data_IF_810782653087
#
_entry.id   IF_810782653087
#
_cell.length_a   1.000
_cell.length_b   1.000
_cell.length_c   1.000
_cell.angle_alpha   90.00
_cell.angle_beta   90.00
_cell.angle_gamma   90.00
#
_symmetry.space_group_name_H-M   'P 1'
#
loop_
_entity.id
_entity.type
_entity.pdbx_description
1 polymer ?
#
# COMPACT_ATOMS: atom_id res chain seq x y z
N UNK A 1 0.14 -32.65 18.75
CA UNK A 1 1.26 -32.01 19.52
C UNK A 1 1.62 -30.71 18.94
N UNK A 2 0.88 -29.78 19.76
CA UNK A 2 1.62 -28.26 19.84
C UNK A 2 2.82 -27.62 19.45
N UNK A 3 3.54 -27.58 17.88
CA UNK A 3 4.68 -27.51 18.15
C UNK A 3 4.74 -25.91 17.52
N UNK A 4 3.67 -25.10 17.75
CA UNK A 4 4.12 -23.31 17.34
C UNK A 4 3.24 -22.97 18.77
N UNK A 5 3.75 -21.45 19.33
CA UNK A 5 3.15 -21.44 20.27
C UNK A 5 2.15 -20.43 19.77
N UNK A 6 1.76 -19.97 18.54
CA UNK A 6 0.71 -18.69 17.98
C UNK A 6 0.02 -19.49 16.93
N UNK A 7 -1.58 -18.99 16.92
CA UNK A 7 -1.92 -19.59 16.08
C UNK A 7 -0.99 -19.55 14.45
N UNK A 8 -0.38 -18.16 13.92
CA UNK A 8 0.27 -17.59 12.86
C UNK A 8 1.77 -18.49 13.12
N UNK A 9 1.87 -19.31 14.00
CA UNK A 9 2.97 -20.19 13.75
C UNK A 9 4.19 -18.96 13.35
N UNK A 10 4.00 -18.19 14.40
CA UNK A 10 5.62 -16.88 14.17
C UNK A 10 6.34 -16.95 15.10
N UNK A 11 6.72 -17.96 15.88
CA UNK A 11 7.65 -18.70 17.12
C UNK A 11 7.27 -20.11 16.75
N UNK A 12 8.89 -20.49 17.65
CA UNK A 12 8.80 -22.01 17.96
C UNK A 12 8.61 -22.02 19.37
N UNK A 13 8.55 -23.52 20.07
CA UNK A 13 8.62 -23.76 21.21
C UNK A 13 9.96 -24.17 21.85
N UNK A 14 11.26 -23.81 22.58
CA UNK A 14 12.19 -24.15 22.97
C UNK A 14 12.46 -25.65 22.72
N UNK A 15 11.42 -26.43 23.70
CA UNK A 15 11.49 -28.09 23.48
C UNK A 15 11.15 -28.87 22.23
N UNK A 16 10.87 -28.16 21.13
CA UNK A 16 10.47 -28.73 19.58
C UNK A 16 11.98 -29.39 19.09
N UNK A 17 11.82 -30.82 18.87
CA UNK A 17 13.06 -31.57 18.30
C UNK A 17 13.12 -31.43 16.43
N UNK A 18 13.95 -31.65 15.47
CA UNK A 18 13.90 -31.91 14.37
C UNK A 18 13.46 -32.30 13.82
N UNK A 19 13.24 -33.91 14.42
CA UNK A 19 12.40 -34.60 14.10
C UNK A 19 10.45 -34.32 13.96
N UNK A 20 10.31 -33.51 14.84
CA UNK A 20 9.20 -32.91 15.14
C UNK A 20 8.39 -32.29 13.68
N UNK A 21 9.85 -31.22 14.01
CA UNK A 21 9.49 -30.02 12.35
C UNK A 21 9.65 -31.14 11.28
N UNK A 22 10.10 -31.90 10.59
CA UNK A 22 10.36 -32.93 10.02
C UNK A 22 8.83 -33.65 9.59
N UNK A 23 8.25 -33.89 10.72
CA UNK A 23 6.53 -34.28 10.91
C UNK A 23 5.63 -33.31 10.01
N UNK A 24 6.36 -32.40 9.91
CA UNK A 24 5.24 -30.84 9.46
C UNK A 24 4.87 -31.09 8.02
N UNK A 25 3.76 -30.58 7.19
CA UNK A 25 3.85 -30.31 5.97
C UNK A 25 4.64 -29.83 5.36
N UNK A 26 5.09 -29.59 4.49
CA UNK A 26 6.27 -29.54 3.64
C UNK A 26 6.27 -28.13 3.69
N UNK A 27 5.63 -27.39 3.40
CA UNK A 27 5.25 -25.65 3.63
C UNK A 27 5.59 -25.07 4.51
N UNK A 28 5.62 -25.85 5.73
CA UNK A 28 6.13 -25.10 6.97
C UNK A 28 7.58 -25.83 7.68
N UNK A 29 8.41 -26.66 7.22
CA UNK A 29 9.26 -27.41 7.29
C UNK A 29 10.69 -26.45 7.19
N UNK A 30 10.38 -25.43 5.96
CA UNK A 30 11.98 -24.11 6.03
C UNK A 30 11.85 -23.28 6.96
N UNK A 31 10.07 -22.72 7.46
CA UNK A 31 10.13 -21.93 8.30
C UNK A 31 10.07 -22.14 9.82
N UNK A 32 9.68 -23.50 10.07
CA UNK A 32 10.14 -23.87 11.27
C UNK A 32 11.85 -24.25 11.65
N UNK A 33 12.04 -24.27 10.21
CA UNK A 33 13.56 -25.07 10.80
C UNK A 33 14.56 -23.34 11.11
N UNK A 34 14.11 -22.43 10.55
CA UNK A 34 14.59 -21.33 10.03
C UNK A 34 14.08 -20.83 12.04
N UNK A 35 13.15 -20.78 12.01
CA UNK A 35 12.62 -20.17 13.75
C UNK A 35 13.63 -20.65 14.49
N UNK A 36 13.91 -22.15 14.44
CA UNK A 36 14.72 -23.00 15.61
C UNK A 36 15.69 -22.48 15.68
N UNK A 37 16.77 -22.31 14.51
CA UNK A 37 17.93 -22.17 14.61
C UNK A 37 18.41 -20.66 14.43
N UNK A 38 17.51 -19.71 15.20
CA UNK A 38 17.50 -18.24 14.37
C UNK A 38 18.31 -17.96 13.40
N UNK A 39 18.03 -18.98 12.21
CA UNK A 39 18.35 -18.21 10.84
C UNK A 39 17.34 -17.48 10.02
N UNK A 40 16.31 -17.55 10.32
CA UNK A 40 15.20 -16.63 9.62
C UNK A 40 16.02 -15.66 9.55
N UNK A 41 15.85 -15.25 8.14
CA UNK A 41 16.43 -13.58 7.06
C UNK A 41 15.67 -12.75 8.17
N UNK A 42 16.45 -12.13 8.57
CA UNK A 42 16.02 -10.49 9.66
C UNK A 42 15.08 -9.75 8.18
N UNK A 43 15.75 -9.32 6.86
CA UNK A 43 14.23 -8.75 5.66
C UNK A 43 13.67 -9.80 5.46
N UNK A 44 13.64 -11.24 5.43
CA UNK A 44 12.54 -12.08 4.97
C UNK A 44 11.48 -12.06 6.33
N UNK A 45 12.31 -11.92 7.79
CA UNK A 45 11.21 -12.00 8.62
C UNK A 45 10.45 -10.79 8.78
N UNK A 46 10.58 -9.32 8.48
CA UNK A 46 10.23 -8.22 8.76
C UNK A 46 8.86 -7.69 8.00
N UNK A 47 9.17 -8.85 6.79
CA UNK A 47 7.70 -8.41 6.13
C UNK A 47 7.10 -9.49 5.51
N UNK A 48 7.51 -11.05 6.23
CA UNK A 48 6.16 -12.08 6.36
C UNK A 48 5.75 -12.54 8.14
N UNK A 49 5.94 -11.53 8.72
CA UNK A 49 5.47 -11.62 9.97
C UNK A 49 5.11 -10.29 10.27
N UNK A 50 3.71 -9.76 10.54
CA UNK A 50 3.20 -8.54 10.60
C UNK A 50 2.26 -8.32 10.70
N UNK A 51 2.12 -7.44 11.87
CA UNK A 51 0.58 -6.88 12.19
C UNK A 51 0.17 -5.77 11.37
N UNK A 52 -1.38 -6.07 11.20
CA UNK A 52 -1.96 -5.30 10.36
C UNK A 52 -3.10 -4.75 10.70
N UNK A 53 -2.84 -2.94 10.44
CA UNK A 53 -3.83 -2.55 11.44
C UNK A 53 -5.18 -2.28 11.03
N UNK A 54 -6.11 -1.59 11.57
CA UNK A 54 -7.40 -1.32 10.41
C UNK A 54 -7.69 -0.09 9.85
N UNK A 55 -8.25 0.28 8.68
CA UNK A 55 -8.02 1.03 8.05
C UNK A 55 -10.00 1.40 8.07
N UNK A 56 -10.44 2.35 8.05
CA UNK A 56 -11.66 2.99 7.56
C UNK A 56 -12.61 2.45 6.13
N UNK A 57 -13.79 2.54 6.46
CA UNK A 57 -14.03 2.18 5.25
C UNK A 57 -14.21 3.20 3.99
N UNK A 58 -13.10 3.03 2.94
CA UNK A 58 -12.89 4.35 2.10
C UNK A 58 -14.50 4.53 1.16
N UNK A 59 -15.15 3.77 1.24
CA UNK A 59 -16.36 3.91 0.16
C UNK A 59 -16.77 4.79 1.05
N UNK A 60 -17.29 4.42 2.66
CA UNK A 60 -18.37 4.91 3.87
C UNK A 60 -18.14 6.57 3.74
N UNK A 61 -16.57 6.66 3.80
CA UNK A 61 -16.30 7.96 3.91
C UNK A 61 -16.38 8.72 3.02
N UNK A 62 -16.22 8.40 1.39
CA UNK A 62 -16.82 9.19 0.48
C UNK A 62 -18.09 9.27 -0.15
N UNK A 63 -19.15 8.61 0.88
CA UNK A 63 -20.15 9.15 0.87
C UNK A 63 -20.42 10.40 1.80
N UNK A 64 -20.06 10.11 2.80
CA UNK A 64 -20.48 10.83 4.07
C UNK A 64 -19.74 12.10 3.64
N UNK A 65 -18.63 12.28 2.91
CA UNK A 65 -18.11 13.70 2.65
C UNK A 65 -18.48 14.03 1.35
N UNK A 66 -19.43 13.54 0.59
CA UNK A 66 -19.10 13.50 -1.01
C UNK A 66 -18.66 14.11 -1.67
N UNK A 67 -17.05 12.78 -1.24
CA UNK A 67 -15.69 12.93 -2.07
C UNK A 67 -15.85 11.55 -2.89
N UNK A 68 -14.71 11.54 -4.03
CA UNK A 68 -14.16 10.54 -4.34
C UNK A 68 -13.75 9.73 -2.97
N UNK A 69 -13.18 8.17 -3.25
CA UNK A 69 -13.09 7.68 -1.90
C UNK A 69 -11.53 7.83 -2.23
N UNK A 70 -10.85 7.53 -1.12
CA UNK A 70 -9.55 7.76 -1.25
C UNK A 70 -8.80 5.72 -1.27
N UNK A 71 -7.74 5.64 -1.71
CA UNK A 71 -7.61 4.20 -1.82
C UNK A 71 -7.97 3.03 0.03
N UNK A 72 -7.89 1.81 -0.76
CA UNK A 72 -8.46 0.56 0.05
C UNK A 72 -7.07 -0.19 0.37
N UNK A 73 -5.96 -0.12 -0.12
CA UNK A 73 -4.67 -0.72 0.03
C UNK A 73 -3.76 0.24 0.45
N UNK A 74 -4.13 0.49 1.67
CA UNK A 74 -3.22 0.98 3.01
C UNK A 74 -2.37 0.11 3.92
N UNK A 75 -2.69 -1.39 3.56
CA UNK A 75 -1.40 -2.28 3.92
C UNK A 75 -0.72 -3.63 2.92
N UNK A 76 0.59 -2.52 2.83
CA UNK A 76 1.42 -3.71 1.89
C UNK A 76 1.36 -4.58 2.45
N UNK A 77 1.96 -5.72 2.10
CA UNK A 77 2.91 -6.84 2.48
C UNK A 77 4.11 -6.63 2.07
N UNK A 78 4.72 -6.08 1.26
CA UNK A 78 6.29 -5.95 0.55
C UNK A 78 6.59 -7.53 0.20
N UNK A 79 5.38 -8.25 -0.69
CA UNK A 79 5.64 -9.54 -0.84
C UNK A 79 4.77 -9.67 -2.15
N UNK A 80 5.59 -10.04 -3.26
CA UNK A 80 4.70 -9.91 -4.44
C UNK A 80 5.10 -11.50 -4.81
N UNK A 81 4.19 -12.12 -5.90
CA UNK A 81 3.79 -13.55 -6.30
C UNK A 81 3.83 -13.35 -7.65
N UNK A 82 4.10 -14.49 -8.35
CA UNK A 82 3.84 -14.91 -9.78
C UNK A 82 2.62 -15.92 -9.54
N UNK A 83 1.90 -15.46 -11.24
CA UNK A 83 0.91 -15.82 -12.04
C UNK A 83 1.02 -17.45 -11.25
N UNK A 84 0.37 -18.18 -10.89
CA UNK A 84 0.30 -19.52 -10.48
C UNK A 84 1.07 -20.13 -9.02
N UNK A 85 1.89 -19.13 -8.43
CA UNK A 85 1.96 -19.51 -6.75
C UNK A 85 1.07 -19.39 -5.95
N UNK A 86 1.66 -20.49 -5.83
CA UNK A 86 0.84 -21.19 -4.13
C UNK A 86 0.99 -20.45 -2.72
N UNK A 87 0.86 -19.53 -2.07
CA UNK A 87 0.46 -18.94 -0.87
C UNK A 87 0.38 -19.07 0.17
N UNK A 88 0.76 -19.88 1.72
CA UNK A 88 -0.08 -20.11 2.71
C UNK A 88 0.30 -18.61 3.16
N UNK A 89 -0.85 -18.40 3.95
CA UNK A 89 -1.36 -17.53 5.07
C UNK A 89 -1.85 -17.75 6.47
N UNK A 90 -0.78 -17.41 7.36
CA UNK A 90 -1.33 -17.44 8.50
C UNK A 90 -1.83 -16.22 8.79
N UNK A 91 -3.43 -16.41 9.86
CA UNK A 91 -4.32 -15.84 10.17
C UNK A 91 -3.97 -15.57 11.76
N UNK A 92 -3.71 -14.52 12.45
CA UNK A 92 -4.25 -14.89 13.98
C UNK A 92 -5.60 -14.47 14.19
N UNK A 93 -6.01 -14.10 15.18
CA UNK A 93 -6.91 -13.59 16.15
C UNK A 93 -7.73 -12.21 15.07
N UNK A 94 -8.64 -12.42 14.52
CA UNK A 94 -9.78 -11.62 13.66
C UNK A 94 -10.38 -10.48 14.41
N UNK A 95 -10.57 -11.03 15.80
CA UNK A 95 -11.36 -9.91 16.45
C UNK A 95 -13.16 -9.59 15.95
N UNK A 96 -13.60 -11.26 15.08
CA UNK A 96 -14.57 -10.41 14.60
C UNK A 96 -14.54 -10.11 13.50
N UNK A 97 -13.97 -9.61 12.84
CA UNK A 97 -13.40 -8.79 11.61
C UNK A 97 -13.41 -9.52 10.34
N UNK A 98 -13.87 -8.75 9.41
CA UNK A 98 -13.88 -9.26 7.90
C UNK A 98 -12.10 -8.85 7.62
N UNK A 99 -11.40 -10.14 7.06
CA UNK A 99 -9.97 -9.72 6.49
C UNK A 99 -9.91 -10.19 5.10
N UNK A 100 -8.86 -9.73 4.31
CA UNK A 100 -9.15 -10.61 3.08
C UNK A 100 -7.42 -9.83 2.20
N UNK A 101 -6.68 -10.79 1.46
CA UNK A 101 -5.49 -10.00 1.06
C UNK A 101 -6.59 -9.82 -1.14
N UNK A 102 -5.70 -9.12 -1.44
CA UNK A 102 -5.77 -8.51 -2.66
C UNK A 102 -4.37 -8.47 -3.56
N UNK A 103 -4.21 -9.24 -4.44
CA UNK A 103 -3.26 -9.22 -5.48
C UNK A 103 -3.25 -7.49 -6.44
N UNK A 104 -2.20 -7.14 -6.12
CA UNK A 104 -2.07 -5.79 -7.08
C UNK A 104 -1.38 -6.26 -8.45
N UNK A 105 -1.91 -6.49 -9.57
CA UNK A 105 -1.17 -6.72 -10.59
C UNK A 105 -0.17 -5.46 -11.37
N UNK A 106 0.56 -6.20 -11.72
CA UNK A 106 1.29 -5.13 -12.98
C UNK A 106 0.12 -4.19 -14.42
N UNK A 107 0.57 -3.38 -14.32
CA UNK A 107 -0.07 -2.51 -15.75
C UNK A 107 0.55 -3.21 -16.94
N UNK A 108 -0.79 -3.47 -17.75
CA UNK A 108 -0.26 -3.91 -19.17
C UNK A 108 -0.65 -3.55 -19.97
N UNK A 109 -1.84 -2.35 -19.91
CA UNK A 109 -2.43 -1.48 -20.75
C UNK A 109 -1.53 0.00 -20.96
N UNK A 110 -1.47 0.38 -21.90
CA UNK A 110 -1.18 1.55 -22.35
C UNK A 110 -2.61 2.83 -22.34
N UNK A 111 -2.61 2.85 -21.24
CA UNK A 111 -4.19 4.36 -21.63
C UNK A 111 -4.63 4.64 -20.19
N UNK A 112 -5.72 5.73 -20.16
CA UNK A 112 -6.24 6.36 -19.01
C UNK A 112 -7.08 5.28 -18.27
N UNK A 113 -8.12 4.96 -19.15
CA UNK A 113 -9.23 4.06 -18.49
C UNK A 113 -9.04 2.48 -18.72
N UNK A 114 -8.24 2.23 -18.89
CA UNK A 114 -7.88 0.43 -18.71
C UNK A 114 -7.13 0.07 -17.83
N UNK A 115 -6.42 0.43 -16.88
CA UNK A 115 -5.51 0.28 -15.71
C UNK A 115 -6.16 -0.52 -14.69
N UNK A 116 -7.24 -1.30 -14.67
CA UNK A 116 -7.60 -2.53 -13.38
C UNK A 116 -6.37 -3.08 -13.26
N UNK A 117 -5.43 -2.42 -12.18
CA UNK A 117 -4.58 -3.51 -11.61
C UNK A 117 -4.74 -4.34 -10.74
N UNK A 118 -5.79 -4.37 -10.43
CA UNK A 118 -6.86 -4.32 -9.23
C UNK A 118 -6.74 -6.18 -9.64
N UNK A 119 -5.69 -7.04 -8.69
CA UNK A 119 -6.40 -8.59 -9.09
C UNK A 119 -7.40 -9.04 -8.28
N UNK A 120 -7.61 -10.40 -8.55
CA UNK A 120 -8.81 -11.11 -7.46
C UNK A 120 -8.24 -10.77 -5.24
N UNK A 121 -9.05 -10.79 -5.11
CA UNK A 121 -9.68 -11.08 -3.77
C UNK A 121 -9.55 -12.11 -3.16
N UNK A 122 -8.59 -12.77 -2.00
CA UNK A 122 -8.86 -13.84 -1.21
C UNK A 122 -9.55 -13.58 0.21
N UNK A 123 -10.56 -13.81 0.64
CA UNK A 123 -11.19 -14.07 1.96
C UNK A 123 -10.45 -14.68 2.84
N UNK A 124 -9.77 -14.40 4.00
CA UNK A 124 -9.12 -15.11 4.94
C UNK A 124 -9.88 -15.19 6.11
N UNK A 125 -9.29 -16.24 6.89
CA UNK A 125 -10.16 -16.70 8.03
C UNK A 125 -9.29 -16.87 9.09
N UNK A 126 -9.16 -16.95 10.13
CA UNK A 126 -8.45 -17.25 11.39
C UNK A 126 -7.69 -18.72 11.24
N UNK A 127 -6.20 -18.62 11.52
CA UNK A 127 -5.60 -19.89 11.49
C UNK A 127 -4.89 -20.15 9.51
N UNK A 128 -4.93 -21.31 9.13
CA UNK A 128 -4.13 -21.64 7.12
C UNK A 128 -5.41 -21.21 6.65
N UNK A 129 -4.69 -20.63 6.05
CA UNK A 129 -5.35 -20.49 4.22
C UNK A 129 -4.78 -20.77 2.90
N UNK A 130 -4.61 -20.86 2.30
CA UNK A 130 -4.07 -21.47 1.01
C UNK A 130 -5.01 -20.51 -0.19
N UNK A 131 -3.99 -19.94 -0.97
CA UNK A 131 -4.76 -19.28 -2.09
C UNK A 131 -3.30 -19.48 -3.46
N UNK A 132 -3.99 -19.27 -4.22
CA UNK A 132 -3.32 -19.10 -5.66
C UNK A 132 -3.28 -18.00 -6.37
N UNK A 133 -2.36 -17.71 -6.55
CA UNK A 133 -2.25 -16.36 -6.93
C UNK A 133 -2.44 -16.45 -8.99
N UNK A 134 -3.54 -15.69 -9.18
CA UNK A 134 -3.92 -15.66 -10.85
C UNK A 134 -3.32 -14.45 -11.41
N UNK A 135 -2.53 -13.49 -11.16
CA UNK A 135 -1.92 -13.00 -11.54
C UNK A 135 -0.50 -12.70 -10.87
N UNK A 136 0.42 -12.24 -11.57
CA UNK A 136 1.90 -11.63 -10.76
C UNK A 136 1.33 -10.32 -10.10
N UNK A 137 1.83 -9.69 -9.02
CA UNK A 137 2.09 -8.63 -8.35
C UNK A 137 1.90 -8.82 -6.96
N UNK A 138 1.80 -7.98 -6.17
CA UNK A 138 2.45 -7.20 -4.59
C UNK A 138 0.70 -7.63 -4.34
N UNK A 139 1.06 -8.54 -3.27
CA UNK A 139 0.08 -8.49 -2.24
C UNK A 139 -0.45 -7.86 -1.22
N UNK A 140 -1.57 -6.67 -0.88
CA UNK A 140 -1.81 -6.22 0.13
C UNK A 140 -3.05 -6.62 0.66
N UNK A 141 -3.28 -6.75 2.29
CA UNK A 141 -3.68 -6.90 3.34
C UNK A 141 -4.90 -5.98 2.77
N UNK A 142 -6.48 -6.41 3.22
CA UNK A 142 -7.38 -5.71 2.79
C UNK A 142 -8.10 -5.56 4.53
N UNK A 143 -8.26 -5.06 5.43
CA UNK A 143 -8.90 -4.92 6.63
C UNK A 143 -9.65 -3.01 6.68
N UNK A 144 -10.48 -3.39 5.94
CA UNK A 144 -11.28 -1.85 5.98
C UNK A 144 -12.39 -2.11 6.99
N UNK A 145 -12.65 -1.11 8.27
CA UNK A 145 -13.81 -1.56 9.09
C UNK A 145 -14.13 0.29 10.01
N UNK A 146 -15.11 0.19 10.87
CA UNK A 146 -14.66 1.06 11.45
C UNK A 146 -13.85 1.54 12.47
N UNK A 147 -13.09 1.91 12.25
CA UNK A 147 -11.98 2.38 13.81
C UNK A 147 -11.83 2.77 14.50
N UNK A 148 -13.30 3.32 15.16
CA UNK A 148 -13.61 3.29 16.22
C UNK A 148 -14.06 2.11 17.46
N UNK A 149 -14.66 0.95 16.48
CA UNK A 149 -14.75 -0.21 16.80
C UNK A 149 -13.72 -0.67 17.88
N UNK A 150 -13.93 -0.63 19.30
CA UNK A 150 -12.96 -1.12 20.36
C UNK A 150 -12.18 -3.11 19.39
N UNK A 151 -13.33 -3.46 18.96
CA UNK A 151 -13.25 -4.93 18.70
C UNK A 151 -11.86 -4.70 17.15
N UNK A 152 -11.78 -3.43 16.55
CA UNK A 152 -10.90 -3.28 15.53
C UNK A 152 -9.42 -2.70 15.54
N UNK A 153 -8.86 -4.67 16.35
CA UNK A 153 -7.75 -4.66 16.59
C UNK A 153 -6.69 -4.75 15.94
N UNK A 154 -5.07 -4.71 15.68
CA UNK A 154 -4.25 -5.41 14.44
C UNK A 154 -4.71 -6.57 14.41
N UNK A 155 -4.06 -7.03 13.49
CA UNK A 155 -4.42 -8.54 13.18
C UNK A 155 -3.03 -8.99 12.73
N UNK A 156 -2.50 -10.23 13.25
CA UNK A 156 -1.03 -10.46 13.06
C UNK A 156 -1.40 -11.78 11.67
N UNK A 157 -0.43 -11.48 11.21
CA UNK A 157 -0.74 -12.30 9.82
C UNK A 157 1.13 -12.89 9.56
N UNK A 158 1.53 -13.88 9.35
CA UNK A 158 2.20 -14.96 8.77
C UNK A 158 2.50 -15.08 7.25
N UNK A 159 3.19 -15.16 6.44
CA UNK A 159 3.20 -15.98 4.93
C UNK A 159 4.31 -16.50 5.04
N UNK A 160 4.79 -17.70 5.32
CA UNK A 160 5.88 -18.53 5.35
C UNK A 160 6.53 -18.29 3.99
N UNK A 161 7.99 -18.64 4.44
CA UNK A 161 8.87 -19.16 3.64
C UNK A 161 8.37 -20.05 2.53
N UNK A 162 8.88 -19.47 0.86
CA UNK A 162 8.07 -20.05 0.41
C UNK A 162 6.95 -19.50 -0.65
N UNK A 163 6.27 -18.69 0.26
CA UNK A 163 5.01 -17.84 -0.18
C UNK A 163 5.73 -16.50 -0.51
N UNK A 164 6.03 -16.57 -1.99
CA UNK A 164 5.95 -14.99 -2.74
C UNK A 164 7.18 -14.75 -2.30
N UNK A 165 7.93 -13.93 -3.07
CA UNK A 165 9.30 -12.99 -2.96
C UNK A 165 8.95 -11.56 -2.16
N UNK A 166 9.68 -11.50 -0.79
CA UNK A 166 10.15 -10.28 -0.36
C UNK A 166 10.45 -9.02 -1.37
N UNK A 167 9.95 -8.13 -1.77
CA UNK A 167 10.06 -6.77 -1.89
C UNK A 167 10.45 -5.70 -1.22
N UNK A 168 10.00 -5.90 -0.31
CA UNK A 168 9.41 -4.59 0.96
C UNK A 168 8.83 -3.67 0.61
N UNK A 169 9.01 -2.85 1.47
CA UNK A 169 8.31 -1.50 1.42
C UNK A 169 8.70 -0.40 2.50
N UNK A 170 8.87 0.95 2.43
CA UNK A 170 9.27 2.06 3.13
C UNK A 170 7.95 2.52 3.47
N UNK A 171 7.81 2.47 4.59
CA UNK A 171 6.91 3.53 5.83
C UNK A 171 7.21 4.50 6.45
N UNK A 172 7.17 5.97 6.46
CA UNK A 172 7.68 6.87 7.28
C UNK A 172 7.12 6.63 8.61
N UNK A 173 5.97 5.80 9.36
CA UNK A 173 5.83 5.47 10.84
C UNK A 173 7.22 4.64 11.12
N UNK A 174 7.55 3.50 10.31
CA UNK A 174 8.04 2.14 11.02
C UNK A 174 9.60 2.87 10.67
N UNK A 175 10.00 3.24 9.15
CA UNK A 175 11.13 3.66 8.84
C UNK A 175 12.13 4.59 9.23
N UNK A 176 11.10 5.48 8.79
CA UNK A 176 11.34 7.10 9.94
C UNK A 176 12.83 7.76 9.34
N UNK A 177 14.07 7.23 8.73
CA UNK A 177 14.98 7.47 8.04
C UNK A 177 15.44 7.32 6.30
N UNK A 178 16.14 8.16 5.99
CA UNK A 178 16.46 8.05 4.62
C UNK A 178 17.61 7.26 4.39
N UNK A 179 18.10 6.82 5.43
CA UNK A 179 19.05 5.45 5.22
C UNK A 179 18.40 4.36 5.44
N UNK A 180 17.44 4.26 6.27
CA UNK A 180 16.52 2.71 6.27
C UNK A 180 15.66 2.89 4.60
N UNK A 181 15.40 3.84 4.11
CA UNK A 181 14.84 4.05 2.87
C UNK A 181 16.01 3.43 1.82
N UNK A 182 16.96 3.82 1.61
CA UNK A 182 18.00 3.73 0.74
C UNK A 182 18.21 2.01 0.93
N UNK A 183 18.14 1.23 2.11
CA UNK A 183 18.46 0.38 2.53
C UNK A 183 17.56 -0.71 1.77
N UNK A 184 15.96 -0.65 2.13
CA UNK A 184 14.98 -1.51 1.79
C UNK A 184 14.58 -0.59 0.13
N UNK A 185 15.10 0.15 -0.54
CA UNK A 185 15.25 0.36 -2.16
C UNK A 185 15.74 -0.14 -2.74
N UNK A 186 17.23 -0.31 -2.35
CA UNK A 186 18.58 -1.02 -2.62
C UNK A 186 18.04 -2.79 -2.75
N UNK A 187 17.65 -3.04 -1.91
CA UNK A 187 16.94 -4.55 -1.71
C UNK A 187 15.99 -4.69 -2.84
N UNK A 188 14.95 -4.23 -2.80
CA UNK A 188 13.77 -4.53 -3.26
C UNK A 188 14.35 -4.68 -5.09
N UNK A 189 13.42 -5.63 -5.45
CA UNK A 189 13.88 -6.52 -6.81
C UNK A 189 12.70 -6.43 -7.80
N UNK A 190 11.57 -6.05 -7.26
CA UNK A 190 9.95 -6.06 -7.76
C UNK A 190 10.19 -4.95 -9.03
N UNK A 191 9.18 -4.95 -9.71
CA UNK A 191 8.70 -4.03 -10.77
C UNK A 191 8.83 -2.38 -9.96
N UNK A 192 7.49 -2.78 -8.98
CA UNK A 192 6.88 -1.44 -8.48
C UNK A 192 7.84 -1.63 -6.87
N UNK A 193 7.69 -0.73 -6.03
CA UNK A 193 8.06 -0.22 -4.52
C UNK A 193 6.76 0.73 -3.80
N UNK A 194 6.74 0.37 -3.07
CA UNK A 194 5.67 1.37 -1.62
C UNK A 194 6.40 1.93 -0.85
N UNK A 195 6.14 3.53 -1.08
CA UNK A 195 6.10 4.65 -0.19
C UNK A 195 4.80 4.65 1.32
N UNK A 196 5.23 4.71 2.31
CA UNK A 196 3.48 4.97 2.62
C UNK A 196 4.35 6.52 3.54
N UNK A 197 3.53 7.30 3.53
CA UNK A 197 3.74 8.79 3.90
C UNK A 197 2.39 8.67 5.04
N UNK A 198 2.17 9.84 5.72
CA UNK A 198 1.08 10.21 6.53
C UNK A 198 -0.22 10.05 5.81
N UNK A 199 -0.58 10.13 4.52
CA UNK A 199 -2.14 10.57 3.56
C UNK A 199 -1.60 10.05 2.39
N UNK A 200 -0.70 9.78 1.94
CA UNK A 200 -0.27 8.89 0.88
C UNK A 200 0.34 7.65 1.07
N UNK A 201 -0.08 7.16 -0.56
CA UNK A 201 0.76 6.34 -0.74
C UNK A 201 0.86 6.13 -1.87
N UNK A 202 2.48 6.29 -2.62
CA UNK A 202 3.37 5.83 -3.83
C UNK A 202 3.47 4.50 -3.72
N UNK A 203 2.84 3.79 -5.09
CA UNK A 203 3.47 2.36 -5.26
C UNK A 203 3.93 2.63 -6.81
N UNK A 204 4.89 3.25 -7.11
CA UNK A 204 5.37 3.63 -8.12
C UNK A 204 6.76 2.39 -8.71
N UNK A 205 7.03 2.56 -9.91
CA UNK A 205 7.94 1.74 -10.83
C UNK A 205 9.88 1.83 -9.71
N UNK A 206 9.62 1.35 -9.38
CA UNK A 206 10.72 1.30 -8.58
C UNK A 206 12.57 1.45 -9.27
N UNK A 207 12.83 1.34 -10.18
CA UNK A 207 13.97 1.90 -11.06
C UNK A 207 13.65 3.14 -11.11
N UNK A 208 12.60 3.68 -10.74
CA UNK A 208 11.94 5.44 -11.75
C UNK A 208 12.23 5.85 -10.35
N UNK A 209 11.83 5.43 -9.24
CA UNK A 209 11.52 6.57 -8.13
C UNK A 209 12.93 6.09 -7.84
N UNK A 210 13.67 5.02 -7.95
CA UNK A 210 15.05 5.00 -7.22
C UNK A 210 15.57 6.42 -7.60
N UNK A 211 15.66 6.38 -8.98
CA UNK A 211 16.56 7.19 -10.14
C UNK A 211 15.68 8.31 -9.67
N UNK A 212 14.87 9.35 -9.50
CA UNK A 212 14.15 10.01 -8.90
C UNK A 212 14.70 10.28 -7.34
N UNK A 213 14.57 9.97 -6.22
CA UNK A 213 14.89 9.92 -5.09
C UNK A 213 15.55 9.09 -4.67
N UNK A 214 17.44 8.62 -5.12
CA UNK A 214 18.05 7.57 -4.63
C UNK A 214 18.05 7.69 -2.77
N UNK A 215 17.91 8.50 -2.33
CA UNK A 215 18.18 8.62 -0.63
C UNK A 215 17.15 9.91 -0.08
N UNK A 216 17.09 11.27 -0.39
CA UNK A 216 15.93 11.91 0.46
C UNK A 216 14.36 11.78 0.20
N UNK A 217 13.94 10.48 0.40
CA UNK A 217 12.79 10.16 0.32
C UNK A 217 11.98 11.11 1.04
N UNK A 218 12.41 11.48 2.89
CA UNK A 218 11.11 11.75 3.32
C UNK A 218 11.26 13.52 3.25
N UNK A 219 11.79 13.67 2.80
CA UNK A 219 11.87 15.46 2.23
C UNK A 219 10.77 15.43 1.28
N UNK A 220 10.65 14.71 0.28
CA UNK A 220 9.80 14.13 -0.76
C UNK A 220 7.96 13.89 0.16
N UNK A 221 7.97 12.54 0.85
CA UNK A 221 7.04 12.50 1.21
C UNK A 221 6.31 13.71 1.87
N UNK A 222 7.02 14.30 3.01
CA UNK A 222 6.76 15.70 3.39
C UNK A 222 5.68 16.18 2.62
N UNK A 223 6.04 16.93 1.25
CA UNK A 223 5.38 17.37 0.45
C UNK A 223 4.22 17.13 -0.04
N UNK A 224 4.49 15.60 -0.15
CA UNK A 224 3.03 15.09 -0.93
C UNK A 224 2.05 14.69 0.33
N UNK A 225 2.20 14.69 1.87
CA UNK A 225 1.73 14.87 2.52
C UNK A 225 0.85 16.15 3.30
N UNK A 226 1.86 17.09 2.81
CA UNK A 226 1.28 18.75 3.50
C UNK A 226 -0.11 18.65 2.25
N UNK A 227 0.30 18.76 0.87
CA UNK A 227 -0.62 18.90 -0.40
C UNK A 227 -1.82 18.37 0.17
N UNK A 228 -1.92 17.25 0.79
CA UNK A 228 -3.20 16.55 1.10
C UNK A 228 -3.65 17.22 2.46
N UNK A 229 -3.20 17.47 3.43
CA UNK A 229 -2.76 18.26 4.90
C UNK A 229 -3.86 19.58 4.39
N UNK A 230 -2.95 20.38 3.57
CA UNK A 230 -4.00 21.55 3.42
C UNK A 230 -5.55 21.68 2.38
N UNK A 231 -5.01 20.75 1.65
CA UNK A 231 -6.65 20.29 0.85
C UNK A 231 -7.64 19.82 2.34
N UNK A 232 -7.41 18.99 2.74
CA UNK A 232 -7.66 18.29 3.50
C UNK A 232 -8.67 19.83 5.10
N UNK A 233 -7.69 21.02 5.59
CA UNK A 233 -7.92 21.98 6.00
C UNK A 233 -9.18 22.91 5.61
N UNK A 234 -8.75 22.92 3.95
CA UNK A 234 -9.74 23.64 3.06
C UNK A 234 -11.09 23.22 3.04
N UNK A 235 -11.10 22.04 3.01
CA UNK A 235 -12.28 20.99 3.45
C UNK A 235 -12.94 21.10 4.79
N UNK A 236 -12.37 21.47 5.92
CA UNK A 236 -12.51 21.31 7.19
C UNK A 236 -12.62 19.96 7.58
N UNK A 237 -11.83 19.20 7.41
CA UNK A 237 -12.10 17.98 8.21
C UNK A 237 -10.69 17.39 8.84
N UNK A 238 -10.54 17.72 9.29
CA UNK A 238 -9.53 17.90 10.45
C UNK A 238 -9.97 17.36 12.02
N UNK A 239 -11.32 17.47 12.36
CA UNK A 239 -12.15 16.63 12.88
C UNK A 239 -12.05 15.22 13.02
N UNK A 240 -11.99 14.79 11.40
CA UNK A 240 -12.66 13.57 10.93
C UNK A 240 -11.04 12.99 10.64
N UNK A 241 -10.37 13.48 9.68
CA UNK A 241 -9.19 12.98 9.39
C UNK A 241 -7.75 13.07 10.61
N UNK A 242 -6.89 12.20 11.12
CA UNK A 242 -7.13 10.84 11.14
C UNK A 242 -7.85 9.74 11.87
N UNK A 243 -8.82 10.44 12.53
CA UNK A 243 -9.34 10.20 13.89
C UNK A 243 -10.18 9.44 12.99
N UNK A 244 -11.52 9.39 12.51
CA UNK A 244 -12.44 8.54 12.42
C UNK A 244 -11.95 7.51 10.99
N UNK A 245 -11.58 8.76 9.78
CA UNK A 245 -10.80 8.24 8.74
C UNK A 245 -9.52 8.28 8.54
N UNK A 246 -8.39 7.27 8.09
CA UNK A 246 -7.42 7.13 8.14
C UNK A 246 -6.74 6.64 6.35
N UNK A 247 -7.70 6.34 5.88
CA UNK A 247 -7.08 6.07 4.70
C UNK A 247 -5.99 7.08 3.54
N UNK A 248 -5.47 6.30 3.22
CA UNK A 248 -4.56 6.90 2.11
C UNK A 248 -4.57 6.93 0.59
N UNK A 249 -4.65 8.40 0.41
CA UNK A 249 -4.82 8.49 -0.95
C UNK A 249 -3.73 7.39 -1.55
N UNK A 250 -3.97 6.51 -2.82
CA UNK A 250 -3.21 5.60 -3.30
C UNK A 250 -2.50 6.06 -4.97
N UNK A 251 -1.51 6.47 -5.11
CA UNK A 251 -1.08 7.73 -6.05
C UNK A 251 0.07 5.73 -6.43
N UNK A 252 -0.36 5.66 -8.29
CA UNK A 252 0.54 4.68 -8.81
C UNK A 252 1.66 5.37 -9.89
N UNK A 253 1.71 4.75 -10.56
CA UNK A 253 2.79 5.05 -11.74
C UNK A 253 2.65 4.47 -12.85
N UNK A 254 1.94 4.53 -13.79
CA UNK A 254 1.40 3.92 -15.02
C UNK A 254 2.18 4.03 -15.94
N UNK A 255 2.33 3.13 -17.02
CA UNK A 255 2.87 3.11 -18.67
C UNK A 255 2.30 4.34 -19.41
N UNK A 256 1.06 4.43 -19.17
CA UNK A 256 0.69 5.23 -19.86
C UNK A 256 -0.55 6.63 -19.54
N UNK A 257 -1.23 7.71 -20.39
CA UNK A 257 -1.56 8.90 -19.46
C UNK A 257 -0.56 9.48 -18.68
N UNK A 258 -0.68 10.77 -18.89
CA UNK A 258 0.19 11.26 -18.04
C UNK A 258 -0.14 11.91 -16.94
N UNK A 259 -1.15 12.48 -16.15
CA UNK A 259 -1.52 12.51 -14.71
C UNK A 259 -2.92 12.42 -15.16
N UNK A 260 -3.71 11.80 -13.87
CA UNK A 260 -5.13 11.52 -13.90
C UNK A 260 -5.06 10.98 -12.28
N UNK A 261 -6.69 11.12 -12.08
CA UNK A 261 -7.40 10.69 -10.35
C UNK A 261 -8.82 9.93 -11.43
N UNK A 262 -9.11 8.67 -10.70
CA UNK A 262 -9.89 7.83 -10.56
C UNK A 262 -10.64 7.45 -9.69
N UNK A 263 -11.10 6.80 -9.12
CA UNK A 263 -11.80 5.93 -7.88
C UNK A 263 -10.83 5.08 -7.50
N UNK A 264 -10.54 6.11 -5.93
CA UNK A 264 -9.52 5.15 -5.15
C UNK A 264 -7.78 4.98 -5.52
N UNK A 265 -8.05 5.66 -6.40
CA UNK A 265 -6.19 6.21 -6.77
C UNK A 265 -6.31 7.63 -7.50
N UNK A 266 -5.01 7.97 -7.48
CA UNK A 266 -4.40 9.04 -8.90
C UNK A 266 -3.49 8.35 -9.65
N UNK A 267 -2.78 8.28 -10.63
CA UNK A 267 -2.09 8.23 -11.38
C UNK A 267 -0.56 9.20 -12.03
N UNK A 268 0.19 8.54 -12.17
CA UNK A 268 1.52 9.19 -12.79
C UNK A 268 2.30 8.99 -13.23
N UNK A 269 2.28 9.19 -15.18
CA UNK A 269 2.99 8.21 -15.79
C UNK A 269 5.21 8.46 -15.59
N UNK A 270 5.09 7.20 -15.40
CA UNK A 270 6.37 6.91 -14.66
C UNK A 270 7.59 7.93 -14.82
N UNK A 271 7.59 8.24 -16.41
CA UNK A 271 8.28 9.12 -16.86
C UNK A 271 8.53 10.67 -16.24
N UNK A 272 7.00 11.18 -15.45
CA UNK A 272 7.46 12.26 -14.69
C UNK A 272 7.65 12.29 -13.34
N UNK A 273 8.34 10.94 -12.66
CA UNK A 273 8.43 11.04 -11.33
C UNK A 273 9.56 11.30 -10.68
N UNK A 274 10.68 11.85 -11.85
CA UNK A 274 11.77 12.89 -11.79
C UNK A 274 11.32 14.62 -11.09
N UNK A 275 10.29 15.00 -11.84
CA UNK A 275 9.43 15.90 -11.66
C UNK A 275 8.78 16.35 -10.42
N UNK A 276 7.42 15.16 -9.83
CA UNK A 276 7.16 15.33 -9.06
C UNK A 276 7.52 14.87 -7.75
N UNK A 277 8.59 13.74 -7.37
CA UNK A 277 9.48 13.52 -6.12
C UNK A 277 10.31 14.35 -5.66
N UNK A 278 11.08 14.59 -6.52
CA UNK A 278 12.25 15.66 -6.30
C UNK A 278 11.72 17.08 -5.30
N UNK A 279 12.05 17.43 -4.12
CA UNK A 279 11.59 18.54 -3.42
C UNK A 279 12.28 19.80 -4.44
N UNK A 280 13.25 19.83 -4.51
CA UNK A 280 13.67 21.22 -5.63
C UNK A 280 12.96 21.43 -6.61
N UNK A 281 13.01 20.59 -7.67
CA UNK A 281 11.86 20.20 -8.69
C UNK A 281 10.52 20.64 -8.27
N UNK A 282 9.75 20.04 -7.28
CA UNK A 282 8.35 20.38 -6.77
C UNK A 282 7.97 21.23 -6.58
N UNK A 283 9.43 22.28 -5.91
CA UNK A 283 8.74 23.56 -5.47
C UNK A 283 9.62 24.57 -5.98
N UNK A 284 10.62 24.57 -7.03
CA UNK A 284 10.98 25.49 -8.02
C UNK A 284 10.23 26.05 -9.16
N UNK A 285 9.42 24.80 -9.41
CA UNK A 285 8.79 24.82 -11.09
C UNK A 285 7.14 24.50 -10.65
N UNK A 286 6.54 24.88 -11.69
CA UNK A 286 5.13 24.66 -11.41
C UNK A 286 4.44 23.29 -11.49
N UNK A 287 5.80 22.13 -11.30
CA UNK A 287 5.50 20.64 -10.95
C UNK A 287 4.29 20.11 -10.05
N UNK A 288 4.18 20.47 -8.75
CA UNK A 288 3.04 20.51 -7.72
C UNK A 288 2.08 20.63 -8.08
N UNK A 289 1.82 21.80 -9.45
CA UNK A 289 0.20 21.80 -9.65
C UNK A 289 -0.16 20.23 -10.53
N UNK A 290 0.76 19.86 -10.95
CA UNK A 290 0.10 18.50 -11.05
C UNK A 290 -0.57 17.48 -10.08
N UNK A 291 0.47 16.68 -9.39
CA UNK A 291 0.33 16.29 -8.00
C UNK A 291 -1.23 16.89 -7.38
N UNK A 292 -1.26 18.12 -6.98
CA UNK A 292 -1.81 18.92 -6.08
C UNK A 292 -3.85 18.96 -6.93
N UNK A 293 -3.47 19.24 -8.28
CA UNK A 293 -4.62 19.11 -9.13
C UNK A 293 -5.15 17.55 -9.00
N UNK A 294 -4.56 16.51 -9.48
CA UNK A 294 -5.12 15.25 -9.10
C UNK A 294 -5.50 14.56 -7.76
N UNK A 295 -4.85 14.99 -6.71
CA UNK A 295 -5.64 15.26 -5.27
C UNK A 295 -6.52 15.87 -5.04
N UNK A 296 -6.20 17.25 -5.54
CA UNK A 296 -8.08 17.92 -5.80
C UNK A 296 -9.15 16.72 -6.16
N UNK A 297 -8.79 16.28 -7.58
CA UNK A 297 -9.96 15.36 -8.16
C UNK A 297 -10.49 14.24 -6.79
N UNK A 298 -9.84 13.57 -6.04
CA UNK A 298 -10.18 12.86 -5.09
C UNK A 298 -10.98 13.59 -3.98
N UNK A 299 -10.72 14.76 -3.63
CA UNK A 299 -11.30 15.74 -2.29
C UNK A 299 -12.84 16.78 -3.21
N UNK A 300 -12.74 16.35 -4.19
CA UNK A 300 -13.61 16.99 -5.08
C UNK A 300 -15.40 16.27 -4.61
N UNK A 301 -15.53 17.48 -4.00
CA UNK A 301 -17.49 16.61 -3.48
C UNK A 301 -18.12 16.91 -5.11
N UNK A 302 -19.01 15.62 -4.90
CA UNK A 302 -19.94 15.92 -5.68
C UNK A 302 -21.19 17.27 -6.24
N UNK A 303 -21.34 18.02 -5.22
CA UNK A 303 -21.83 18.96 -5.34
C UNK A 303 -20.74 20.02 -6.06
N UNK A 304 -19.60 19.72 -5.84
CA UNK A 304 -18.45 20.80 -6.94
C UNK A 304 -18.30 20.47 -9.06
N UNK A 305 -19.25 19.41 -8.98
CA UNK A 305 -19.09 18.84 -10.69
C UNK A 305 -19.95 20.16 -11.03
N UNK A 306 -21.20 20.89 -10.34
CA UNK A 306 -21.63 22.04 -11.39
C UNK A 306 -20.66 23.01 -11.02
N UNK A 307 -20.12 23.69 -10.02
CA UNK A 307 -19.05 24.22 -10.12
C UNK A 307 -17.47 23.96 -11.12
N UNK A 308 -17.57 22.48 -11.16
CA UNK A 308 -16.12 22.43 -12.37
C UNK A 308 -17.14 22.85 -13.88
N UNK A 309 -18.45 22.43 -13.92
CA UNK A 309 -18.95 23.20 -15.43
C UNK A 309 -18.84 24.52 -15.34
N UNK A 310 -18.63 25.55 -14.28
CA UNK A 310 -18.46 26.89 -14.44
C UNK A 310 -17.16 27.16 -14.13
N UNK A 311 -16.66 26.20 -14.33
CA UNK A 311 -14.68 26.94 -14.34
C UNK A 311 -13.84 26.36 -15.12
N UNK A 312 -14.12 24.95 -15.90
CA UNK A 312 -14.09 24.01 -17.31
C UNK A 312 -14.15 25.52 -18.07
N UNK A 313 -14.94 26.36 -18.51
CA UNK A 313 -14.76 27.39 -19.35
C UNK A 313 -13.47 28.43 -18.91
N UNK A 314 -13.66 28.98 -17.97
CA UNK A 314 -12.17 29.28 -17.52
C UNK A 314 -11.27 28.96 -17.84
N UNK A 315 -10.68 28.04 -17.52
CA UNK A 315 -9.82 26.67 -17.36
C UNK A 315 -9.20 27.29 -19.32
N UNK A 316 -10.41 27.00 -20.22
CA UNK A 316 -9.83 26.75 -21.82
C UNK A 316 -9.46 28.05 -22.08
N UNK A 317 -10.35 29.38 -21.31
CA UNK A 317 -9.96 30.85 -21.69
C UNK A 317 -8.47 31.05 -21.42
N UNK A 318 -7.75 30.60 -20.00
CA UNK A 318 -6.60 30.63 -19.24
C UNK A 318 -5.72 30.39 -20.19
N UNK A 319 -5.84 28.72 -21.05
CA UNK A 319 -4.92 27.69 -21.94
C UNK A 319 -4.64 28.77 -22.74
N UNK A 320 -6.26 29.38 -23.47
CA UNK A 320 -5.76 30.48 -24.74
C UNK A 320 -5.08 31.34 -25.00
N UNK A 321 -4.68 32.37 -23.67
CA UNK A 321 -3.88 33.68 -23.24
C UNK A 321 -2.50 32.72 -22.37
N UNK A 322 -1.90 31.86 -22.63
CA UNK A 322 -0.94 31.34 -22.72
C UNK A 322 -0.48 30.96 -23.75
#
# INVERSE_FOLDING_TARGET
MCIRDSITCSEIKPDVTQEQIEALPEFFIQTASALKDDSYNKWEKEFRIREYCPYSSADEWADKLMTRKYGDLDNPTGIYVNEGDEVVVLVGNTHGQSISIQNIGEETSKGYAQTSVNGDIYPLKEGVNKLTAKQTGMLFVMYNTNIQNPDAQPIKIHIPLGGGKVCGFFSLKEHQTNEKYKELIDKADYKYFCVIGNAIILYFHHKQLKAAVPYDILSSIELWDNMIQWQQELMGIEDVYPKQMNNHIFAISPEGGYMWASEGRIGFVYTVLGDILRKSYLMASRNSWGPAHEIGHVHQGAINLSLIHISEPTRHAQISYA
#
